data_IF_801703868066
#
_entry.id   IF_801703868066
#
_cell.length_a   1.000
_cell.length_b   1.000
_cell.length_c   1.000
_cell.angle_alpha   90.00
_cell.angle_beta   90.00
_cell.angle_gamma   90.00
#
_symmetry.space_group_name_H-M   'P 1'
#
loop_
_entity.id
_entity.type
_entity.pdbx_description
1 polymer ?
#
# COMPACT_ATOMS: atom_id res chain seq x y z
N UNK A 1 14.70 -0.84 -50.10
CA UNK A 1 14.54 0.01 -49.34
C UNK A 1 13.11 -0.44 -48.68
N UNK A 2 12.61 -1.20 -48.76
CA UNK A 2 11.22 -1.61 -48.66
C UNK A 2 10.82 -2.39 -46.99
N UNK A 3 12.06 -3.06 -46.81
CA UNK A 3 11.99 -3.75 -45.32
C UNK A 3 11.91 -2.94 -43.96
N UNK A 4 12.49 -1.51 -43.88
CA UNK A 4 13.13 -0.89 -42.74
C UNK A 4 11.55 -0.67 -42.34
N UNK A 5 10.57 -0.09 -43.46
CA UNK A 5 9.76 0.53 -42.84
C UNK A 5 8.36 -0.49 -42.59
N UNK A 6 8.22 -1.87 -42.93
CA UNK A 6 7.38 -2.93 -42.28
C UNK A 6 7.75 -3.03 -40.50
N UNK A 7 9.04 -3.13 -40.43
CA UNK A 7 9.81 -3.44 -38.87
C UNK A 7 9.42 -2.09 -37.61
N UNK A 8 9.20 -1.26 -38.43
CA UNK A 8 8.87 0.19 -37.77
C UNK A 8 7.68 0.39 -37.22
N UNK A 9 6.81 -0.05 -38.56
CA UNK A 9 5.34 -0.23 -38.26
C UNK A 9 4.85 -1.00 -37.12
N UNK A 10 5.41 -2.42 -37.53
CA UNK A 10 5.33 -3.44 -35.85
C UNK A 10 5.52 -3.16 -34.94
N UNK A 11 6.81 -2.18 -34.28
CA UNK A 11 7.34 -1.69 -33.51
C UNK A 11 6.33 -0.65 -32.87
N UNK A 12 6.09 0.62 -33.99
CA UNK A 12 5.40 1.25 -33.28
C UNK A 12 3.86 0.63 -33.16
N UNK A 13 3.33 -0.67 -33.81
CA UNK A 13 1.54 -1.35 -33.20
C UNK A 13 1.90 -1.56 -31.61
N UNK A 14 3.43 -2.64 -31.83
CA UNK A 14 3.52 -3.25 -30.32
C UNK A 14 3.56 -2.21 -29.43
N UNK A 15 4.13 -1.03 -29.32
CA UNK A 15 4.61 -0.22 -28.51
C UNK A 15 2.78 0.51 -27.98
N UNK A 16 2.40 0.73 -29.01
CA UNK A 16 0.77 1.60 -28.92
C UNK A 16 0.00 0.70 -28.18
N UNK A 17 -0.06 -0.88 -28.34
CA UNK A 17 -0.88 -1.57 -27.59
C UNK A 17 -0.61 -2.24 -26.16
N UNK A 18 0.91 -2.13 -25.89
CA UNK A 18 1.45 -1.69 -24.67
C UNK A 18 0.87 -0.91 -23.52
N UNK A 19 1.00 0.27 -24.66
CA UNK A 19 0.30 1.36 -23.78
C UNK A 19 -1.40 1.86 -23.63
N UNK A 20 -2.25 1.29 -24.60
CA UNK A 20 -3.16 0.98 -24.54
C UNK A 20 -3.70 0.36 -23.30
N UNK A 21 -3.12 -0.71 -23.38
CA UNK A 21 -3.25 -2.32 -22.32
C UNK A 21 -2.88 -1.56 -21.09
N UNK A 22 -1.80 -0.76 -20.81
CA UNK A 22 -1.24 0.23 -19.24
C UNK A 22 -2.14 1.05 -19.62
N UNK A 23 -3.33 1.94 -20.08
CA UNK A 23 -4.00 2.70 -19.73
C UNK A 23 -5.18 2.47 -19.21
N UNK A 24 -5.34 1.04 -19.60
CA UNK A 24 -6.81 0.53 -19.49
C UNK A 24 -6.63 0.02 -17.65
N UNK A 25 -5.07 -0.69 -17.78
CA UNK A 25 -5.22 -1.19 -16.79
C UNK A 25 -5.07 -0.50 -15.38
N UNK A 26 -4.91 1.42 -15.34
CA UNK A 26 -5.24 2.08 -14.85
C UNK A 26 -6.88 2.87 -14.62
N UNK A 27 -8.02 1.85 -15.19
CA UNK A 27 -9.22 2.67 -15.18
C UNK A 27 -9.71 2.25 -13.81
N UNK A 28 -9.62 0.89 -13.36
CA UNK A 28 -10.60 -0.15 -12.77
C UNK A 28 -9.93 0.13 -11.11
N UNK A 29 -8.64 0.79 -11.16
CA UNK A 29 -8.21 0.71 -9.55
C UNK A 29 -8.49 2.01 -9.18
N UNK A 30 -9.28 2.91 -9.81
CA UNK A 30 -9.35 4.19 -9.24
C UNK A 30 -11.01 4.32 -8.54
N UNK A 31 -11.54 3.41 -9.42
CA UNK A 31 -13.00 4.15 -8.81
C UNK A 31 -13.46 3.02 -7.18
N UNK A 32 -12.93 2.41 -7.26
CA UNK A 32 -13.15 1.63 -5.63
C UNK A 32 -12.53 2.43 -4.74
N UNK A 33 -11.09 3.03 -5.06
CA UNK A 33 -10.44 4.13 -4.41
C UNK A 33 -11.52 5.62 -3.73
N UNK A 34 -11.93 6.07 -4.68
CA UNK A 34 -12.83 6.68 -4.70
C UNK A 34 -13.81 6.20 -3.87
N UNK A 35 -14.89 5.61 -3.53
CA UNK A 35 -15.65 5.03 -2.63
C UNK A 35 -14.98 5.03 -1.16
N UNK A 36 -13.84 4.24 -1.08
CA UNK A 36 -13.34 4.28 0.22
C UNK A 36 -12.53 5.97 0.80
N UNK A 37 -13.02 6.91 0.04
CA UNK A 37 -11.75 8.36 0.25
C UNK A 37 -13.01 9.18 0.72
N UNK A 38 -13.85 9.17 0.50
CA UNK A 38 -15.23 9.87 0.67
C UNK A 38 -15.69 9.82 2.62
N UNK A 39 -15.28 8.58 3.35
CA UNK A 39 -15.47 8.58 4.27
C UNK A 39 -14.75 9.10 5.51
N UNK A 40 -14.64 9.64 6.86
CA UNK A 40 -14.11 9.79 7.52
C UNK A 40 -13.62 8.41 8.61
N UNK A 41 -14.61 7.55 7.90
CA UNK A 41 -14.89 6.01 9.06
C UNK A 41 -13.95 5.41 8.17
N UNK A 42 -13.04 4.21 8.81
CA UNK A 42 -12.44 3.19 8.17
C UNK A 42 -14.01 2.02 7.42
N UNK A 43 -14.16 1.19 6.13
CA UNK A 43 -15.10 0.27 5.92
C UNK A 43 -15.02 -0.77 7.15
N UNK A 44 -16.55 -1.17 7.10
CA UNK A 44 -16.64 -1.90 7.71
C UNK A 44 -16.73 -3.52 7.93
N UNK A 45 -15.86 -3.99 6.49
CA UNK A 45 -15.70 -5.60 5.65
C UNK A 45 -14.50 -6.57 6.28
N UNK A 46 -13.90 -5.41 7.43
CA UNK A 46 -12.90 -6.36 7.68
C UNK A 46 -13.02 -5.85 9.21
N UNK A 47 -12.71 -6.96 10.27
CA UNK A 47 -12.94 -6.97 12.09
C UNK A 47 -11.27 -7.39 12.17
N UNK A 48 -10.74 -6.22 13.05
CA UNK A 48 -9.51 -6.67 13.40
C UNK A 48 -9.27 -7.54 14.79
N UNK A 49 -8.84 -8.06 15.01
CA UNK A 49 -9.08 -9.87 16.17
C UNK A 49 -7.24 -9.30 17.21
N UNK A 50 -6.60 -8.87 16.86
CA UNK A 50 -5.75 -9.07 17.66
C UNK A 50 -4.44 -7.98 16.98
N UNK A 51 -3.75 -7.13 17.61
CA UNK A 51 -1.95 -6.78 17.01
C UNK A 51 -1.15 -7.69 17.33
N UNK A 52 0.13 -7.71 16.74
CA UNK A 52 1.33 -7.95 17.44
C UNK A 52 2.41 -7.02 16.84
N UNK A 53 2.84 -5.99 17.77
CA UNK A 53 3.43 -4.83 17.33
C UNK A 53 4.75 -5.26 18.31
N UNK A 54 6.01 -4.72 17.59
CA UNK A 54 7.23 -4.65 17.43
C UNK A 54 8.01 -3.50 16.95
N UNK A 55 8.29 -2.01 18.22
CA UNK A 55 8.74 -0.86 18.10
C UNK A 55 9.86 -1.05 18.61
N UNK A 56 10.99 -0.29 18.04
CA UNK A 56 12.58 -0.28 18.35
C UNK A 56 12.89 1.07 17.83
N UNK A 57 12.61 2.03 19.05
CA UNK A 57 12.74 3.23 19.12
C UNK A 57 14.13 3.44 19.30
N UNK A 58 14.42 4.45 18.45
CA UNK A 58 15.84 5.23 18.51
C UNK A 58 16.01 6.73 18.93
N UNK A 59 15.90 6.62 20.20
CA UNK A 59 15.82 7.78 21.02
C UNK A 59 17.32 9.11 20.59
N UNK A 60 18.55 8.60 20.11
CA UNK A 60 19.11 9.71 19.50
C UNK A 60 18.43 10.56 18.41
N UNK A 61 18.08 9.91 17.45
CA UNK A 61 17.45 10.60 16.22
C UNK A 61 15.52 10.69 16.34
N UNK A 62 15.29 10.38 17.17
CA UNK A 62 13.72 9.86 17.86
C UNK A 62 12.66 9.89 16.72
N UNK A 63 13.04 9.05 16.41
CA UNK A 63 12.58 8.10 15.22
C UNK A 63 12.24 6.20 16.33
N UNK A 64 11.46 5.66 15.60
CA UNK A 64 11.69 4.43 15.55
C UNK A 64 11.17 4.04 13.99
N UNK A 65 11.78 2.72 14.53
CA UNK A 65 11.28 1.82 13.45
C UNK A 65 10.34 -0.22 14.31
N UNK A 66 10.20 -0.85 13.13
CA UNK A 66 9.00 -1.54 13.84
C UNK A 66 8.88 -2.66 13.02
N UNK A 67 7.69 -3.49 13.48
CA UNK A 67 6.72 -4.46 12.65
C UNK A 67 4.80 -4.46 13.66
N UNK A 68 4.22 -4.59 12.46
CA UNK A 68 3.02 -4.90 13.02
C UNK A 68 2.30 -5.51 12.41
N UNK A 69 1.84 -6.93 12.95
CA UNK A 69 0.93 -7.63 12.49
C UNK A 69 -0.51 -8.18 13.00
N UNK A 70 -1.11 -7.74 11.95
CA UNK A 70 -2.92 -7.24 12.51
C UNK A 70 -3.61 -8.90 12.17
N UNK A 71 -3.60 -9.52 13.08
CA UNK A 71 -5.09 -10.46 12.59
C UNK A 71 -6.76 -10.07 12.32
N UNK A 72 -6.71 -10.14 11.31
CA UNK A 72 -8.09 -9.27 10.66
C UNK A 72 -9.27 -10.56 10.53
N UNK A 73 -10.43 -10.72 10.23
CA UNK A 73 -11.39 -11.44 10.14
C UNK A 73 -12.25 -10.74 9.31
N UNK A 74 -12.40 -11.07 8.24
CA UNK A 74 -13.42 -10.25 6.77
C UNK A 74 -14.41 -10.99 7.26
N UNK A 75 -15.27 -9.74 7.26
CA UNK A 75 -16.81 -10.21 7.70
C UNK A 75 -17.73 -10.07 6.27
N UNK A 76 -17.38 -9.55 5.20
CA UNK A 76 -17.88 -9.02 3.88
C UNK A 76 -16.68 -9.07 2.99
N UNK A 77 -17.49 -9.70 1.97
CA UNK A 77 -16.27 -10.05 0.27
C UNK A 77 -15.88 -9.14 0.06
N UNK A 78 -14.31 -8.69 0.47
CA UNK A 78 -13.61 -7.63 0.00
C UNK A 78 -12.39 -7.58 -1.05
N UNK A 79 -12.27 -6.87 -2.06
CA UNK A 79 -10.49 -7.21 -2.40
C UNK A 79 -9.67 -5.76 -1.68
N UNK A 80 -10.28 -5.19 -1.16
CA UNK A 80 -9.51 -3.94 -0.68
C UNK A 80 -9.22 -3.94 1.19
N UNK A 81 -8.51 -4.01 1.99
CA UNK A 81 -7.86 -3.64 3.15
C UNK A 81 -7.88 -1.99 3.40
N UNK A 82 -8.50 -1.19 4.24
CA UNK A 82 -8.32 -0.20 4.02
C UNK A 82 -7.70 0.02 5.58
N UNK A 83 -6.55 0.78 6.39
CA UNK A 83 -5.92 1.14 7.53
C UNK A 83 -5.85 2.38 7.64
N UNK A 84 -5.54 3.07 8.53
CA UNK A 84 -5.41 4.21 9.18
C UNK A 84 -3.30 4.35 8.98
N UNK A 85 -2.28 5.17 8.56
CA UNK A 85 -1.56 5.52 8.59
C UNK A 85 -1.10 6.96 8.65
N UNK A 86 -1.08 7.25 9.51
CA UNK A 86 -0.30 8.73 9.57
C UNK A 86 1.23 9.07 9.97
N UNK A 87 1.52 9.66 9.60
CA UNK A 87 3.77 9.93 9.74
C UNK A 87 4.03 8.78 9.49
N UNK A 88 4.07 7.71 8.80
CA UNK A 88 4.36 6.25 8.34
C UNK A 88 5.06 6.43 7.11
N UNK A 89 6.11 5.90 7.27
CA UNK A 89 6.62 4.84 6.01
C UNK A 89 6.49 3.77 5.58
N UNK A 90 5.84 3.46 4.84
CA UNK A 90 5.30 2.03 4.69
C UNK A 90 6.14 1.33 3.28
N UNK A 91 7.08 0.45 3.24
CA UNK A 91 7.60 -0.21 2.53
C UNK A 91 7.16 -1.06 1.54
N UNK A 92 7.04 -0.78 0.69
CA UNK A 92 6.19 -2.23 -0.28
C UNK A 92 6.76 -3.26 -0.09
N UNK A 93 7.47 -3.86 0.09
CA UNK A 93 8.38 -5.22 -0.39
C UNK A 93 8.34 -5.77 1.68
N UNK A 94 7.86 -4.73 2.96
CA UNK A 94 7.19 -4.99 4.33
C UNK A 94 6.35 -5.59 4.22
N UNK A 95 5.38 -5.53 3.00
CA UNK A 95 3.47 -5.65 2.95
C UNK A 95 3.31 -7.53 2.66
N UNK A 96 2.72 -8.06 3.58
CA UNK A 96 2.56 -9.31 3.59
C UNK A 96 0.91 -9.42 3.74
N UNK A 97 0.57 -10.74 2.81
CA UNK A 97 -0.55 -11.58 3.29
C UNK A 97 -0.24 -12.76 3.52
N UNK A 98 -0.89 -12.96 5.00
CA UNK A 98 -0.43 -14.68 5.10
C UNK A 98 -2.01 -15.32 5.38
N UNK A 99 -2.85 -15.96 4.68
CA UNK A 99 -3.92 -16.25 5.09
C UNK A 99 -3.69 -17.70 5.75
N UNK A 100 -3.75 -17.80 7.09
CA UNK A 100 -4.18 -19.33 8.30
C UNK A 100 -5.39 -19.57 7.43
N UNK A 101 -5.60 -20.90 7.76
CA UNK A 101 -6.79 -21.53 7.53
C UNK A 101 -8.36 -20.44 8.18
N UNK A 102 -8.28 -19.70 8.73
CA UNK A 102 -9.26 -18.63 9.61
C UNK A 102 -8.22 -17.49 9.08
N UNK A 103 -9.12 -16.10 7.99
CA UNK A 103 -8.45 -15.13 7.48
C UNK A 103 -7.60 -14.09 8.04
N UNK A 104 -6.03 -14.46 7.51
CA UNK A 104 -5.55 -13.34 8.68
C UNK A 104 -4.82 -12.80 7.40
N UNK A 105 -3.63 -11.57 7.38
CA UNK A 105 -3.14 -10.64 7.44
C UNK A 105 -2.00 -10.34 8.07
N UNK A 106 -0.78 -10.14 7.22
CA UNK A 106 0.54 -10.06 7.94
C UNK A 106 1.52 -8.65 7.63
N UNK A 107 0.66 -7.13 7.87
CA UNK A 107 1.98 -6.14 7.36
C UNK A 107 2.92 -6.17 8.69
N UNK A 108 4.17 -5.61 7.80
CA UNK A 108 5.65 -5.49 8.28
C UNK A 108 5.98 -4.19 8.15
N UNK A 109 5.28 -2.68 8.23
CA UNK A 109 5.93 -1.73 8.10
C UNK A 109 7.13 -1.37 8.46
N UNK A 110 8.27 -1.32 7.76
CA UNK A 110 9.45 -0.56 8.76
C UNK A 110 8.77 1.17 8.54
N UNK A 111 8.96 1.25 9.67
CA UNK A 111 8.35 3.27 9.97
C UNK A 111 9.27 3.81 10.01
N UNK A 112 9.67 4.95 9.45
CA UNK A 112 10.48 5.91 9.00
C UNK A 112 10.04 7.19 9.23
N UNK A 113 10.22 7.87 11.06
CA UNK A 113 9.64 9.06 11.34
C UNK A 113 10.72 10.22 9.75
N UNK A 114 9.10 11.19 9.71
CA UNK A 114 9.86 12.71 8.74
C UNK A 114 10.02 13.56 9.57
N UNK A 115 10.48 13.96 10.59
CA UNK A 115 10.78 15.25 11.24
C UNK A 115 11.51 15.00 12.10
N UNK A 116 12.79 15.45 12.46
CA UNK A 116 13.84 15.34 13.83
C UNK A 116 13.33 16.46 14.76
N UNK A 117 13.78 16.06 15.84
CA UNK A 117 13.77 16.18 17.15
C UNK A 117 14.01 17.76 17.41
N UNK A 118 13.40 18.76 16.35
CA UNK A 118 13.71 20.59 16.60
C UNK A 118 12.42 20.74 16.62
N UNK A 119 11.10 20.59 17.69
CA UNK A 119 10.64 21.80 18.30
C UNK A 119 9.88 21.25 19.80
N UNK A 120 10.42 21.68 20.67
CA UNK A 120 10.19 22.01 21.72
C UNK A 120 11.16 22.10 23.32
N UNK A 121 11.87 22.61 22.96
CA UNK A 121 12.30 23.10 24.45
C UNK A 121 11.92 24.48 24.35
N UNK A 122 11.26 24.48 25.76
CA UNK A 122 11.01 26.07 26.20
C UNK A 122 9.33 26.36 26.38
N UNK A 123 8.82 26.47 27.40
CA UNK A 123 7.33 27.50 26.94
C UNK A 123 6.24 27.01 27.01
#
# INVERSE_FOLDING_TARGET
MAGRAAATAILALGASYVILKQLKYRGRKDRSRLLLKDTMRLPRFVEPRRYDIELMPNLDICKFDGKVAVRLEIVDKTNHIVLNAADLNIYEKSVSLRTSATRQACISPLIAHRLPCLLNAIL
#
